data_IF_705497445681
#
_entry.id   IF_705497445681
#
_cell.length_a   1.000
_cell.length_b   1.000
_cell.length_c   1.000
_cell.angle_alpha   90.00
_cell.angle_beta   90.00
_cell.angle_gamma   90.00
#
_symmetry.space_group_name_H-M   'P 1'
#
loop_
_entity.id
_entity.type
_entity.pdbx_description
1 polymer ?
#
# COMPACT_ATOMS: atom_id res chain seq x y z
N UNK A 1 -18.44 -16.41 -16.35
CA UNK A 1 -16.90 -15.55 -16.19
C UNK A 1 -17.44 -13.81 -16.23
N UNK A 2 -17.54 -13.65 -14.69
CA UNK A 2 -18.29 -12.48 -14.17
C UNK A 2 -17.45 -11.17 -14.30
N UNK A 3 -17.95 -10.23 -14.93
CA UNK A 3 -17.16 -8.83 -14.31
C UNK A 3 -16.77 -8.59 -12.97
N UNK A 4 -15.79 -8.37 -12.79
CA UNK A 4 -15.29 -8.06 -11.30
C UNK A 4 -14.64 -9.39 -10.60
N UNK A 5 -13.35 -9.66 -11.02
CA UNK A 5 -12.57 -10.59 -9.78
C UNK A 5 -12.17 -10.19 -8.37
N UNK A 6 -12.12 -11.44 -7.92
CA UNK A 6 -12.17 -11.11 -6.32
C UNK A 6 -10.87 -10.58 -6.11
N UNK A 7 -10.43 -8.99 -5.67
CA UNK A 7 -9.53 -7.98 -5.39
C UNK A 7 -9.57 -8.46 -4.17
N UNK A 8 -8.81 -8.55 -3.30
CA UNK A 8 -8.08 -8.31 -2.31
C UNK A 8 -6.77 -7.79 -2.22
N UNK A 9 -6.74 -7.36 -0.61
CA UNK A 9 -5.71 -6.61 -0.08
C UNK A 9 -4.45 -8.13 0.15
N UNK A 10 -3.08 -7.30 0.04
CA UNK A 10 -2.03 -8.39 0.18
C UNK A 10 -1.77 -8.32 1.82
N UNK A 11 -2.04 -7.56 2.98
CA UNK A 11 -2.02 -7.52 3.94
C UNK A 11 -3.22 -8.62 4.38
N UNK A 12 -4.31 -8.78 4.08
CA UNK A 12 -5.45 -9.92 4.38
C UNK A 12 -6.56 -8.53 4.70
N UNK A 13 -6.32 -7.69 4.97
CA UNK A 13 -7.76 -6.50 5.73
C UNK A 13 -8.47 -6.57 4.74
N UNK A 14 -10.10 -6.88 4.94
CA UNK A 14 -11.34 -6.70 4.03
C UNK A 14 -11.12 -5.86 3.10
N UNK A 15 -11.79 -5.82 2.19
CA UNK A 15 -12.08 -5.29 0.60
C UNK A 15 -13.30 -4.49 1.24
N UNK A 16 -13.27 -3.42 1.60
CA UNK A 16 -14.20 -2.52 2.46
C UNK A 16 -15.09 -1.41 1.88
N UNK A 17 -13.69 -0.56 0.98
CA UNK A 17 -13.61 0.03 0.23
C UNK A 17 -13.37 0.28 -0.95
N UNK A 18 -13.44 1.31 -1.90
CA UNK A 18 -12.92 1.00 -3.15
C UNK A 18 -13.26 2.39 -4.36
N UNK A 19 -12.21 3.11 -4.45
CA UNK A 19 -12.77 3.94 -5.07
C UNK A 19 -12.00 4.14 -6.25
N UNK A 20 -11.97 3.08 -7.26
CA UNK A 20 -11.73 2.69 -9.02
C UNK A 20 -11.91 4.02 -9.74
N UNK A 21 -11.31 4.30 -10.50
CA UNK A 21 -11.58 5.08 -11.48
C UNK A 21 -12.68 4.89 -12.39
N UNK A 22 -13.16 5.51 -12.95
CA UNK A 22 -13.85 5.63 -13.92
C UNK A 22 -13.94 4.40 -15.10
N UNK A 23 -14.58 3.46 -15.02
CA UNK A 23 -14.24 2.18 -16.21
C UNK A 23 -13.47 1.10 -15.65
N UNK A 24 -12.88 1.49 -14.20
CA UNK A 24 -11.73 0.42 -13.50
C UNK A 24 -12.76 -0.07 -12.54
N UNK A 25 -12.33 -1.89 -12.03
CA UNK A 25 -11.02 -2.39 -12.87
C UNK A 25 -11.52 -2.81 -14.05
N UNK A 26 -10.69 -2.75 -15.01
CA UNK A 26 -10.72 -3.08 -16.68
C UNK A 26 -10.42 -5.12 -17.04
N UNK A 27 -11.50 -5.69 -17.79
CA UNK A 27 -11.20 -7.22 -17.77
C UNK A 27 -10.00 -7.80 -18.70
N UNK A 28 -8.79 -6.85 -18.17
CA UNK A 28 -7.59 -7.64 -19.17
C UNK A 28 -6.67 -8.48 -18.59
N UNK A 29 -6.63 -9.69 -19.76
CA UNK A 29 -5.90 -10.54 -19.03
C UNK A 29 -3.93 -10.09 -18.51
N UNK A 30 -3.91 -10.37 -17.71
CA UNK A 30 -2.95 -9.85 -16.91
C UNK A 30 -2.80 -8.95 -15.92
N UNK A 31 -4.47 -7.54 -16.26
CA UNK A 31 -4.12 -6.75 -15.31
C UNK A 31 -4.55 -6.88 -13.73
N UNK A 32 -4.06 -7.66 -13.17
CA UNK A 32 -4.52 -8.31 -12.07
C UNK A 32 -4.01 -7.79 -10.53
N UNK A 33 -2.77 -6.47 -10.74
CA UNK A 33 -2.76 -5.69 -9.97
C UNK A 33 -3.24 -4.31 -10.32
N UNK A 34 -3.56 -3.96 -8.60
CA UNK A 34 -4.04 -1.75 -9.02
C UNK A 34 -2.60 -1.54 -8.36
N UNK A 35 -2.72 0.11 -8.93
CA UNK A 35 -2.20 0.98 -8.31
C UNK A 35 -3.11 2.50 -8.43
N UNK A 36 -2.73 3.23 -7.32
CA UNK A 36 -3.33 4.32 -6.96
C UNK A 36 -2.93 5.59 -8.06
N UNK A 37 -3.71 6.17 -8.81
CA UNK A 37 -3.34 7.45 -9.72
C UNK A 37 -3.34 8.57 -9.00
N UNK A 38 -1.45 8.81 -8.86
CA UNK A 38 -1.00 9.92 -8.29
C UNK A 38 -1.82 11.76 -7.89
N UNK A 39 -2.06 11.86 -8.93
CA UNK A 39 -2.90 13.15 -9.24
C UNK A 39 -4.39 13.58 -8.87
N UNK A 40 -4.83 11.94 -8.58
CA UNK A 40 -6.61 12.27 -8.06
C UNK A 40 -6.89 10.76 -7.19
N UNK A 41 -5.83 10.03 -6.49
CA UNK A 41 -6.36 9.16 -5.93
C UNK A 41 -6.94 7.87 -6.20
N UNK A 42 -7.84 8.04 -6.91
CA UNK A 42 -8.34 7.05 -7.88
C UNK A 42 -7.62 5.70 -8.32
N UNK A 43 -8.57 4.35 -7.97
CA UNK A 43 -7.57 3.13 -8.21
C UNK A 43 -7.92 2.75 -9.78
N UNK A 44 -7.00 1.83 -10.48
CA UNK A 44 -7.03 1.10 -11.98
C UNK A 44 -6.42 0.12 -11.57
N UNK A 45 -6.35 -0.96 -12.53
CA UNK A 45 -6.15 -2.47 -12.66
C UNK A 45 -4.66 -2.05 -13.76
N UNK A 46 -3.85 -2.82 -13.80
CA UNK A 46 -2.50 -2.14 -14.86
C UNK A 46 -1.75 -3.73 -14.62
N UNK A 47 -0.95 -4.03 -15.37
CA UNK A 47 -0.02 -4.86 -15.22
C UNK A 47 1.41 -4.96 -14.18
N UNK A 48 0.95 -6.06 -13.72
CA UNK A 48 1.10 -6.48 -12.34
C UNK A 48 3.73 -6.03 -12.49
N UNK A 49 3.55 -6.68 -13.93
CA UNK A 49 5.19 -6.75 -13.83
C UNK A 49 5.60 -5.20 -14.53
N UNK A 50 5.21 -4.19 -14.72
CA UNK A 50 5.48 -2.89 -14.71
C UNK A 50 5.88 -1.87 -13.06
N UNK A 51 7.11 -1.60 -13.45
CA UNK A 51 7.57 -1.05 -12.27
C UNK A 51 7.09 0.17 -11.85
N UNK A 52 6.92 0.29 -10.56
CA UNK A 52 6.17 1.61 -10.02
C UNK A 52 6.86 1.96 -9.06
N UNK A 53 6.63 3.21 -8.00
CA UNK A 53 6.61 3.84 -6.80
C UNK A 53 5.68 2.87 -5.98
N UNK A 54 6.08 2.55 -4.85
CA UNK A 54 4.98 2.21 -4.16
C UNK A 54 4.86 2.53 -2.51
N UNK A 55 4.19 2.03 -2.06
CA UNK A 55 4.03 2.48 -0.12
C UNK A 55 3.70 1.58 0.67
N UNK A 56 4.24 1.20 1.56
CA UNK A 56 4.58 -0.15 2.39
C UNK A 56 3.13 1.00 3.65
N UNK A 57 2.41 0.01 4.23
CA UNK A 57 1.73 0.17 5.46
C UNK A 57 2.40 -0.97 6.57
N UNK A 58 1.98 -0.87 7.76
CA UNK A 58 1.98 -1.36 8.65
C UNK A 58 1.49 -1.14 10.13
N UNK A 59 0.49 -2.34 10.81
CA UNK A 59 -0.28 -1.38 12.20
C UNK A 59 1.19 -1.02 12.63
N UNK A 60 0.48 0.24 14.16
CA UNK A 60 2.15 1.08 14.86
C UNK A 60 2.45 -0.31 15.80
N UNK A 61 1.02 -0.73 16.02
CA UNK A 61 1.27 -2.02 17.13
C UNK A 61 2.20 -3.18 16.87
N UNK A 62 2.65 -3.62 15.59
CA UNK A 62 3.73 -4.03 15.00
C UNK A 62 5.08 -3.66 15.88
N UNK A 63 5.08 -2.28 16.15
CA UNK A 63 6.91 -2.16 17.35
C UNK A 63 6.64 -2.02 18.50
N UNK A 64 5.60 -2.41 18.97
CA UNK A 64 5.21 -1.88 20.03
C UNK A 64 5.00 -3.71 20.90
N UNK A 65 5.67 -4.86 20.11
CA UNK A 65 5.49 -6.37 20.35
C UNK A 65 7.29 -6.65 20.75
N UNK A 66 7.87 -7.53 21.71
CA UNK A 66 9.07 -7.75 21.88
C UNK A 66 8.83 -8.97 21.04
N UNK A 67 10.01 -9.36 20.26
CA UNK A 67 11.08 -8.94 20.32
C UNK A 67 11.65 -8.12 19.04
N UNK A 68 10.61 -7.40 18.48
CA UNK A 68 10.70 -6.67 17.24
C UNK A 68 11.71 -5.39 17.01
N UNK A 69 12.84 -5.91 16.86
CA UNK A 69 14.20 -4.70 16.70
C UNK A 69 13.82 -4.14 15.38
N UNK A 70 13.24 -2.65 15.31
CA UNK A 70 13.43 -2.19 14.21
C UNK A 70 14.72 -2.09 13.28
N UNK A 71 14.89 -2.32 12.28
CA UNK A 71 16.50 -1.73 12.02
C UNK A 71 16.70 -0.49 12.04
N UNK A 72 15.85 0.40 12.56
CA UNK A 72 15.73 1.95 12.46
C UNK A 72 15.28 2.87 13.58
N UNK A 73 15.55 3.82 14.05
CA UNK A 73 14.95 4.77 15.18
C UNK A 73 14.07 4.92 14.88
N UNK A 74 13.32 4.86 15.69
CA UNK A 74 11.68 5.38 16.14
C UNK A 74 11.82 6.74 16.38
N UNK A 75 10.69 7.79 15.23
CA UNK A 75 11.11 8.86 15.19
C UNK A 75 9.17 9.52 15.03
N UNK A 76 8.78 10.13 16.08
CA UNK A 76 7.18 10.42 15.84
C UNK A 76 6.30 9.13 15.85
N UNK A 77 6.75 8.35 16.47
CA UNK A 77 5.89 6.54 16.72
C UNK A 77 5.95 5.54 15.67
N UNK A 78 6.63 5.99 14.58
CA UNK A 78 6.91 5.40 13.32
C UNK A 78 8.89 4.84 13.25
N UNK A 79 9.36 3.93 12.88
CA UNK A 79 10.67 3.22 12.59
C UNK A 79 11.03 5.32 11.53
N UNK A 80 12.08 5.59 11.27
CA UNK A 80 12.39 6.28 10.21
C UNK A 80 12.20 5.39 9.08
N UNK A 81 11.51 5.69 7.93
CA UNK A 81 11.26 6.83 7.62
C UNK A 81 9.68 7.06 7.51
N UNK A 82 8.69 5.47 7.82
CA UNK A 82 7.87 5.69 7.83
C UNK A 82 7.26 7.08 8.98
N UNK A 83 6.16 7.27 8.27
CA UNK A 83 5.09 8.62 8.76
C UNK A 83 3.95 8.14 9.44
N UNK A 84 3.79 8.71 10.42
CA UNK A 84 2.12 7.92 11.32
C UNK A 84 1.53 8.55 11.15
N UNK A 85 0.04 7.55 10.65
CA UNK A 85 -0.70 8.52 10.40
C UNK A 85 -2.09 8.19 11.52
N UNK A 86 -2.26 8.91 12.65
CA UNK A 86 -3.28 8.64 13.87
C UNK A 86 -5.01 8.15 13.42
N UNK A 87 -5.28 8.12 11.90
CA UNK A 87 -6.85 8.13 11.93
C UNK A 87 -6.44 6.33 11.61
N UNK A 88 -5.64 5.62 11.18
CA UNK A 88 -5.64 4.54 11.07
C UNK A 88 -4.87 3.79 11.80
N UNK A 89 -4.38 4.26 12.85
CA UNK A 89 -2.99 3.77 13.85
C UNK A 89 -1.68 3.06 13.04
N UNK A 90 -1.28 3.78 11.92
CA UNK A 90 -0.76 2.93 10.96
C UNK A 90 0.70 3.74 10.36
N UNK A 91 1.95 2.99 10.18
CA UNK A 91 2.77 3.66 9.94
C UNK A 91 2.96 3.45 8.25
N UNK A 92 3.25 4.36 7.62
CA UNK A 92 3.11 4.70 5.77
C UNK A 92 5.02 4.76 5.38
N UNK A 93 5.30 3.88 4.51
CA UNK A 93 6.69 4.47 4.20
C UNK A 93 6.77 4.12 2.53
N UNK A 94 7.73 5.20 1.74
CA UNK A 94 7.72 4.77 0.88
C UNK A 94 8.69 3.99 0.12
N UNK A 95 8.69 3.72 -0.82
CA UNK A 95 10.03 2.82 -1.86
C UNK A 95 11.03 3.66 -2.55
N UNK A 96 11.25 4.83 -1.67
CA UNK A 96 12.52 5.64 -1.81
C UNK A 96 13.88 5.00 -1.46
N UNK A 97 13.76 3.89 -0.52
CA UNK A 97 15.22 3.18 -0.29
C UNK A 97 15.82 2.69 -1.70
N UNK A 98 14.74 2.05 -2.71
CA UNK A 98 14.99 1.18 -4.14
C UNK A 98 15.23 1.79 -4.75
N UNK A 99 13.63 2.65 -5.42
CA UNK A 99 13.11 2.99 -6.38
C UNK A 99 11.94 2.31 -7.41
N UNK A 100 11.71 2.89 -7.99
CA UNK A 100 10.27 1.78 -8.78
C UNK A 100 10.71 0.27 -8.55
N UNK A 101 9.19 -0.61 -8.43
CA UNK A 101 9.89 -2.11 -8.44
C UNK A 101 8.52 -2.70 -8.93
N UNK A 102 8.38 -3.71 -9.66
CA UNK A 102 7.10 -4.44 -9.76
C UNK A 102 6.91 -4.50 -8.63
N UNK A 103 5.00 -4.77 -8.72
CA UNK A 103 4.07 -5.33 -7.88
C UNK A 103 5.10 -6.52 -7.14
N UNK A 104 5.39 -7.49 -7.18
CA UNK A 104 5.57 -8.46 -6.67
C UNK A 104 6.81 -7.83 -6.01
N UNK A 105 8.21 -7.18 -6.13
CA UNK A 105 8.88 -7.15 -5.73
C UNK A 105 8.56 -5.76 -4.83
N UNK A 106 7.82 -4.74 -5.16
CA UNK A 106 7.44 -4.15 -3.71
C UNK A 106 6.64 -5.00 -2.52
N UNK A 107 5.92 -5.57 -3.03
CA UNK A 107 5.45 -6.46 -1.98
C UNK A 107 6.08 -6.87 -0.90
N UNK A 108 7.52 -7.86 -1.55
CA UNK A 108 8.82 -8.47 -0.85
C UNK A 108 9.36 -7.57 -0.01
N UNK A 109 9.41 -6.00 -0.41
CA UNK A 109 10.29 -5.28 -0.15
C UNK A 109 9.38 -4.51 1.29
N UNK A 110 8.35 -4.59 1.04
CA UNK A 110 7.25 -4.06 2.40
C UNK A 110 7.13 -5.26 3.33
N UNK A 111 7.24 -6.38 3.14
CA UNK A 111 7.30 -7.30 4.04
C UNK A 111 8.69 -7.51 5.08
N UNK A 112 10.05 -7.22 4.59
CA UNK A 112 10.97 -7.31 4.81
C UNK A 112 11.27 -6.13 5.84
N UNK A 113 9.94 -5.19 6.36
CA UNK A 113 9.85 -3.99 7.11
C UNK A 113 8.69 -4.83 8.21
N UNK A 114 8.24 -5.99 8.22
CA UNK A 114 7.32 -6.28 8.05
C UNK A 114 5.68 -5.60 7.98
N UNK A 115 5.53 -4.92 7.08
CA UNK A 115 4.94 -4.32 6.14
C UNK A 115 4.57 -5.10 4.77
N UNK A 116 3.31 -4.64 4.70
CA UNK A 116 2.49 -4.99 3.03
C UNK A 116 2.51 -3.51 2.20
N UNK A 117 2.20 -3.90 0.78
CA UNK A 117 1.59 -3.11 -0.27
C UNK A 117 0.43 -2.40 0.69
N UNK A 118 0.23 -0.98 0.69
CA UNK A 118 -0.90 -0.23 1.34
C UNK A 118 -1.92 -0.92 1.05
N UNK A 119 -2.98 -1.38 1.44
CA UNK A 119 -4.30 -1.28 1.51
C UNK A 119 -5.20 -0.30 2.23
N UNK A 120 -6.09 0.42 1.61
CA UNK A 120 -7.12 1.96 1.28
C UNK A 120 -8.13 1.55 1.65
N UNK A 121 -8.43 2.14 2.92
CA UNK A 121 -9.71 1.70 3.81
C UNK A 121 -10.75 3.24 3.84
N UNK A 122 -10.17 4.57 3.38
CA UNK A 122 -11.08 5.65 4.03
C UNK A 122 -10.06 6.52 2.60
N UNK A 123 -11.17 7.34 2.48
CA UNK A 123 -10.98 8.78 1.76
C UNK A 123 -9.99 9.43 2.64
N UNK A 124 -9.82 9.59 3.84
CA UNK A 124 -8.46 10.60 4.83
C UNK A 124 -7.47 9.65 4.44
N UNK A 125 -7.27 8.51 4.27
CA UNK A 125 -6.22 8.19 3.40
C UNK A 125 -5.72 8.22 2.63
N UNK A 126 -6.62 8.30 1.32
CA UNK A 126 -6.07 8.70 0.09
C UNK A 126 -5.41 10.25 -0.15
N UNK A 127 -6.18 11.23 1.31
CA UNK A 127 -5.08 12.47 1.10
C UNK A 127 -4.50 12.28 1.66
N UNK A 128 -4.11 11.68 2.77
CA UNK A 128 -2.77 11.65 3.42
C UNK A 128 -1.81 11.04 2.50
N UNK A 129 -1.91 10.01 1.72
CA UNK A 129 -1.12 9.30 0.94
C UNK A 129 -0.61 10.54 -0.53
N UNK A 130 -1.75 11.15 -0.65
CA UNK A 130 -1.50 11.64 -2.27
C UNK A 130 -0.94 13.27 -2.12
N UNK A 131 -1.04 13.82 -0.70
CA UNK A 131 -0.58 14.99 -0.03
C UNK A 131 1.14 14.88 0.25
N UNK A 132 1.49 13.55 0.01
CA UNK A 132 3.16 13.75 0.41
C UNK A 132 3.92 14.27 -1.21
#
# INVERSE_FOLDING_TARGET
>A
MMPGGNWTWTDGTPLDFTDWDKGEPKNIKGNNCADQIINSGFWRSDDCYKTKPYICKVDKTFFDSPPQTTKYPIFANCPFPFIYFQPTHSCYGDGNFTGPLSWTLGEEHCQAFGAHLTSIHSPEEIAFLTCR
#
